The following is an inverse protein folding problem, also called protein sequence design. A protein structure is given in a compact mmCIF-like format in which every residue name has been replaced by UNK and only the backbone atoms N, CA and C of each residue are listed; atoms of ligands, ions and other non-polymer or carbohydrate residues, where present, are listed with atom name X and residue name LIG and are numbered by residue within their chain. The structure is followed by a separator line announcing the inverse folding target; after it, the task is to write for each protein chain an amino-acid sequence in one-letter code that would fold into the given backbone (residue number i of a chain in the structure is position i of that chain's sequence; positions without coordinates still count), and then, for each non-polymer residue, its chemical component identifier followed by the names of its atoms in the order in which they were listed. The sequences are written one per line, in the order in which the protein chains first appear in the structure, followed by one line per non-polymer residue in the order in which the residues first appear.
data_IF_793061127734
#
_entry.id   IF_793061127734
#
_cell.length_a   1.000
_cell.length_b   1.000
_cell.length_c   1.000
_cell.angle_alpha   90.00
_cell.angle_beta   90.00
_cell.angle_gamma   90.00
#
_symmetry.space_group_name_H-M   'P 1'
#
loop_
_entity.id
_entity.type
_entity.pdbx_description
1 polymer ?
#
# COMPACT_ATOMS: atom_id res chain seq x y z
N UNK A 1 6.53 39.55 14.41
CA UNK A 1 7.23 38.13 13.98
C UNK A 1 6.37 37.09 14.87
N UNK A 2 5.37 36.61 14.33
CA UNK A 2 4.39 35.58 15.07
C UNK A 2 4.06 34.82 14.02
N UNK A 3 3.24 35.30 12.76
CA UNK A 3 2.71 35.11 11.80
C UNK A 3 3.12 33.66 11.17
N UNK A 4 4.67 33.55 10.64
CA UNK A 4 5.32 32.79 10.35
C UNK A 4 5.18 30.88 11.09
N UNK A 5 5.13 31.33 12.50
CA UNK A 5 5.24 30.01 13.26
C UNK A 5 3.84 29.26 13.05
N UNK A 6 2.67 29.86 12.64
CA UNK A 6 1.18 29.55 12.12
C UNK A 6 1.10 28.90 11.32
N UNK A 7 1.99 29.79 10.09
CA UNK A 7 1.65 29.37 8.61
C UNK A 7 2.41 27.88 8.32
N UNK A 8 3.51 27.73 9.55
CA UNK A 8 4.69 26.28 9.52
C UNK A 8 3.90 25.42 9.92
N UNK A 9 2.72 25.87 11.14
CA UNK A 9 2.41 24.79 11.81
C UNK A 9 1.02 24.34 10.94
N UNK A 10 0.67 24.58 10.37
CA UNK A 10 -0.96 24.87 9.28
C UNK A 10 -0.22 23.93 8.04
N UNK A 11 0.91 24.64 7.63
CA UNK A 11 1.69 23.31 6.34
C UNK A 11 1.95 22.23 7.31
N UNK A 12 2.74 21.83 8.01
CA UNK A 12 3.29 21.07 8.50
C UNK A 12 2.03 19.76 9.20
N UNK A 13 0.54 20.42 9.57
CA UNK A 13 -0.78 19.70 9.65
C UNK A 13 -1.06 18.84 8.48
N UNK A 14 -0.88 20.11 7.65
CA UNK A 14 -1.59 19.51 6.02
C UNK A 14 -0.87 18.41 6.02
N UNK A 15 0.55 18.63 5.47
CA UNK A 15 1.52 17.81 5.23
C UNK A 15 1.45 15.95 5.83
N UNK A 16 1.31 16.50 7.36
CA UNK A 16 1.63 15.07 7.78
C UNK A 16 -0.03 14.57 7.92
N UNK A 17 -1.22 14.70 7.49
CA UNK A 17 -2.69 14.23 6.75
C UNK A 17 -2.34 13.75 5.28
N UNK A 18 -1.50 14.32 4.22
CA UNK A 18 -1.12 13.61 3.26
C UNK A 18 -0.10 12.51 3.40
N UNK A 19 0.39 12.43 3.98
CA UNK A 19 1.37 11.31 4.72
C UNK A 19 0.83 10.29 5.50
N UNK A 20 -0.29 10.51 6.19
CA UNK A 20 -1.05 9.50 6.41
C UNK A 20 -2.08 8.83 5.87
N UNK A 21 -2.78 9.82 4.95
CA UNK A 21 -3.65 9.46 4.04
C UNK A 21 -2.48 8.11 3.05
N UNK A 22 -1.42 8.57 2.61
CA UNK A 22 -0.68 7.94 1.44
C UNK A 22 -0.20 6.23 2.48
N UNK A 23 -0.01 6.29 3.60
CA UNK A 23 0.93 5.28 4.29
C UNK A 23 -0.41 4.26 4.74
N UNK A 24 -1.22 4.75 4.83
CA UNK A 24 -2.51 3.58 5.31
C UNK A 24 -3.70 3.78 3.67
N UNK A 25 -3.37 4.07 2.97
CA UNK A 25 -4.25 4.01 1.46
C UNK A 25 -5.88 4.12 1.79
N UNK A 26 -5.86 5.51 2.96
CA UNK A 26 -7.46 5.69 3.59
C UNK A 26 -7.39 7.02 2.75
N UNK A 27 -7.37 7.81 1.76
CA UNK A 27 -7.58 9.04 1.45
C UNK A 27 -9.08 9.15 1.42
N UNK A 28 -10.32 8.21 1.38
CA UNK A 28 -11.85 8.73 1.20
C UNK A 28 -12.51 9.13 2.80
N UNK A 29 -11.92 8.07 3.24
CA UNK A 29 -12.45 7.95 4.84
C UNK A 29 -11.93 8.62 5.42
N UNK A 30 -10.53 8.77 5.40
CA UNK A 30 -9.62 10.37 6.02
C UNK A 30 -10.43 12.04 5.77
N UNK A 31 -11.00 12.07 4.20
CA UNK A 31 -11.29 13.33 3.87
C UNK A 31 -12.42 13.22 4.61
N UNK A 32 -13.47 12.63 4.63
CA UNK A 32 -14.66 12.40 5.44
C UNK A 32 -15.01 12.75 6.99
N UNK A 33 -13.51 12.51 7.43
CA UNK A 33 -13.31 12.64 8.87
C UNK A 33 -12.94 14.33 9.07
N UNK A 34 -11.99 14.49 8.02
CA UNK A 34 -11.14 15.96 7.96
C UNK A 34 -12.52 16.98 8.02
N UNK A 35 -13.98 16.66 7.00
CA UNK A 35 -14.43 17.40 6.77
C UNK A 35 -15.59 17.47 7.92
N UNK A 36 -16.15 16.87 8.46
CA UNK A 36 -16.76 16.04 9.93
C UNK A 36 -15.94 17.32 11.28
N UNK A 37 -15.04 17.28 11.05
CA UNK A 37 -14.12 17.97 12.49
C UNK A 37 -14.56 19.86 11.52
N UNK A 38 -14.27 20.16 10.39
CA UNK A 38 -13.80 21.42 10.34
C UNK A 38 -15.51 21.65 10.27
N UNK A 39 -16.84 21.37 9.84
CA UNK A 39 -17.86 21.20 9.61
C UNK A 39 -18.35 21.87 11.25
N UNK A 40 -18.10 21.19 12.29
CA UNK A 40 -17.58 21.31 13.74
C UNK A 40 -16.42 22.56 14.04
N UNK A 41 -16.27 23.23 13.38
CA UNK A 41 -15.05 24.68 13.55
C UNK A 41 -14.13 23.75 14.14
N UNK A 42 -13.89 22.73 14.63
CA UNK A 42 -12.68 21.91 14.66
C UNK A 42 -11.48 21.49 13.87
N UNK A 43 -9.71 21.66 14.39
CA UNK A 43 -9.04 21.77 13.65
C UNK A 43 -8.69 19.80 13.93
N UNK A 44 -8.37 18.94 12.56
CA UNK A 44 -7.87 18.18 12.55
C UNK A 44 -6.87 17.57 13.48
N UNK A 45 -7.44 16.81 15.00
CA UNK A 45 -6.72 16.18 15.27
C UNK A 45 -5.31 15.10 14.93
N UNK A 46 -4.30 15.22 14.51
CA UNK A 46 -3.81 13.88 13.83
C UNK A 46 -3.16 13.20 14.87
N UNK A 47 -3.05 12.86 16.40
CA UNK A 47 -3.01 12.06 17.17
C UNK A 47 -4.19 11.12 17.07
N UNK A 48 -5.29 11.89 17.32
CA UNK A 48 -6.44 10.69 17.02
C UNK A 48 -6.58 10.44 15.62
N UNK A 49 -6.31 10.78 14.35
CA UNK A 49 -6.44 10.62 13.48
C UNK A 49 -5.51 9.60 12.85
N UNK A 50 -4.15 9.55 13.35
CA UNK A 50 -3.31 8.33 13.13
C UNK A 50 -3.70 7.25 14.20
N UNK A 51 -4.46 7.24 15.32
CA UNK A 51 -5.04 6.36 16.04
C UNK A 51 -6.28 5.46 15.50
N UNK A 52 -6.89 6.65 14.93
CA UNK A 52 -8.14 5.58 14.21
C UNK A 52 -7.27 5.08 12.76
N UNK A 53 -6.92 5.31 11.85
CA UNK A 53 -6.45 4.45 10.91
C UNK A 53 -4.96 3.59 11.01
N UNK A 54 -5.12 3.77 12.27
CA UNK A 54 -3.60 2.35 12.65
C UNK A 54 -4.25 0.92 11.72
N UNK A 55 -3.31 0.97 11.28
CA UNK A 55 -3.38 -0.44 10.31
C UNK A 55 -4.02 -1.74 11.70
N UNK A 56 -5.13 -2.22 11.41
CA UNK A 56 -5.76 -3.32 12.13
C UNK A 56 -4.61 -4.17 12.08
N UNK A 57 -3.88 -5.33 12.98
CA UNK A 57 -2.67 -5.95 12.68
C UNK A 57 -3.51 -6.96 12.21
N UNK A 58 -3.06 -6.98 10.86
CA UNK A 58 -3.32 -7.77 9.85
C UNK A 58 -2.32 -9.41 10.09
N UNK A 59 -3.17 -10.30 10.87
CA UNK A 59 -2.38 -11.52 11.30
C UNK A 59 -1.93 -12.02 10.10
N UNK A 60 -0.97 -12.02 9.91
CA UNK A 60 0.00 -12.14 9.05
C UNK A 60 -0.26 -13.89 9.28
N UNK A 61 -0.64 -14.24 7.81
CA UNK A 61 -1.05 -15.86 7.69
C UNK A 61 0.52 -16.58 7.81
N UNK A 62 0.43 -17.43 8.80
CA UNK A 62 2.18 -18.44 8.26
C UNK A 62 1.70 -19.13 7.35
N UNK A 63 2.56 -18.97 6.23
CA UNK A 63 2.98 -19.48 5.05
C UNK A 63 3.96 -20.63 4.95
N UNK A 64 3.52 -22.01 5.17
CA UNK A 64 4.81 -22.72 5.05
C UNK A 64 4.66 -23.35 3.63
N UNK A 65 5.81 -22.71 2.83
CA UNK A 65 6.02 -23.37 1.43
C UNK A 65 6.83 -24.97 1.50
N UNK A 66 6.23 -25.62 1.00
CA UNK A 66 6.46 -26.73 0.55
C UNK A 66 8.09 -26.82 -0.78
N UNK A 67 9.05 -26.94 -0.48
CA UNK A 67 9.83 -26.85 -1.70
C UNK A 67 9.36 -28.35 -2.41
N UNK A 68 9.17 -28.10 -3.95
CA UNK A 68 9.44 -29.11 -4.87
C UNK A 68 10.90 -29.82 -5.37
N UNK A 69 10.59 -31.38 -5.28
CA UNK A 69 12.13 -31.52 -5.72
C UNK A 69 12.33 -31.01 -7.31
N UNK A 70 14.22 -30.68 -7.28
CA UNK A 70 14.62 -29.64 -8.25
C UNK A 70 14.66 -30.18 -9.29
N UNK A 71 14.35 -31.75 -9.89
CA UNK A 71 14.20 -32.64 -10.89
C UNK A 71 12.85 -31.89 -11.69
N UNK A 72 11.95 -31.51 -10.76
CA UNK A 72 10.71 -31.48 -11.35
C UNK A 72 10.37 -29.98 -11.87
N UNK A 73 11.72 -28.91 -11.76
CA UNK A 73 12.18 -27.86 -12.70
C UNK A 73 12.19 -28.10 -14.27
N UNK A 74 13.00 -29.29 -14.21
CA UNK A 74 13.83 -29.82 -15.33
C UNK A 74 12.50 -30.54 -16.05
N UNK A 75 11.64 -30.90 -16.37
CA UNK A 75 10.59 -31.18 -16.50
C UNK A 75 9.80 -30.22 -16.88
N UNK A 76 9.91 -29.25 -16.85
CA UNK A 76 9.04 -27.96 -16.82
C UNK A 76 10.18 -26.75 -18.26
N UNK A 77 11.34 -27.23 -17.94
CA UNK A 77 12.57 -26.60 -18.94
C UNK A 77 12.27 -27.75 -20.13
N UNK A 78 12.04 -28.92 -20.36
CA UNK A 78 11.63 -30.06 -20.92
C UNK A 78 10.85 -29.44 -21.92
N UNK A 79 9.20 -29.30 -21.38
CA UNK A 79 8.55 -28.94 -21.75
C UNK A 79 8.62 -27.98 -22.54
N UNK A 80 9.07 -26.56 -21.91
CA UNK A 80 9.20 -25.27 -22.64
C UNK A 80 10.19 -25.25 -24.05
N UNK A 81 11.29 -26.70 -24.39
CA UNK A 81 12.05 -26.59 -25.50
C UNK A 81 11.10 -27.28 -25.91
N UNK A 82 10.41 -28.38 -25.62
CA UNK A 82 9.62 -29.04 -26.34
C UNK A 82 8.68 -27.82 -27.41
N UNK A 83 7.63 -27.55 -26.62
CA UNK A 83 6.90 -25.99 -27.26
C UNK A 83 7.67 -25.51 -27.88
N UNK A 84 8.96 -25.01 -27.70
CA UNK A 84 9.92 -24.29 -29.03
C UNK A 84 10.35 -24.99 -30.26
N UNK A 85 10.31 -26.60 -30.11
CA UNK A 85 10.97 -27.10 -31.01
C UNK A 85 9.39 -27.42 -32.15
N UNK A 86 8.51 -27.22 -31.46
CA UNK A 86 6.85 -27.99 -32.53
C UNK A 86 7.07 -26.84 -32.98
N UNK A 87 7.14 -25.33 -32.78
CA UNK A 87 6.91 -23.82 -33.52
C UNK A 87 8.01 -23.64 -34.91
N UNK A 88 9.00 -24.68 -34.93
CA UNK A 88 10.15 -24.37 -35.65
C UNK A 88 9.72 -26.11 -36.78
N UNK A 89 8.99 -26.60 -36.36
CA UNK A 89 8.78 -27.98 -37.80
C UNK A 89 7.60 -27.53 -38.94
N UNK A 90 7.15 -25.98 -39.31
CA UNK A 90 6.12 -25.71 -40.35
C UNK A 90 6.64 -24.77 -41.02
N UNK A 91 7.59 -24.94 -41.74
CA UNK A 91 8.32 -24.30 -43.06
C UNK A 91 9.27 -25.47 -43.87
N UNK A 92 8.24 -26.03 -44.58
CA UNK A 92 9.08 -26.34 -45.86
C UNK A 92 7.81 -26.56 -46.59
#
# INVERSE_FOLDING_TARGET
MREHGDDRRACKVTVELLALAHERACEAELAEVIAMDLDAGQLPDLAALRDRFRPEAASIPRVAVKLAPLDVYDELACVSVMSGRSNLGEAA
#
